data_IF_504034484693
#
_entry.id   IF_504034484693
#
_cell.length_a   1.000
_cell.length_b   1.000
_cell.length_c   1.000
_cell.angle_alpha   90.00
_cell.angle_beta   90.00
_cell.angle_gamma   90.00
#
_symmetry.space_group_name_H-M   'P 1'
#
loop_
_entity.id
_entity.type
_entity.pdbx_description
1 polymer ?
#
# COMPACT_ATOMS: atom_id res chain seq x y z
N UNK A 1 14.86 -16.70 -13.08
CA UNK A 1 14.18 -17.51 -13.43
C UNK A 1 13.58 -18.71 -12.12
N UNK A 2 12.38 -19.02 -12.27
CA UNK A 2 11.92 -19.70 -10.89
C UNK A 2 12.40 -21.22 -11.42
N UNK A 3 12.85 -22.07 -10.58
CA UNK A 3 13.72 -23.36 -10.86
C UNK A 3 12.52 -24.71 -10.86
N UNK A 4 11.40 -24.28 -11.19
CA UNK A 4 10.34 -24.82 -11.10
C UNK A 4 8.42 -24.08 -11.44
N UNK A 5 7.70 -25.18 -11.97
CA UNK A 5 6.62 -24.46 -12.55
C UNK A 5 5.38 -24.95 -11.05
N UNK A 6 6.18 -26.14 -10.28
CA UNK A 6 5.76 -26.62 -8.95
C UNK A 6 5.89 -25.75 -8.09
N UNK A 7 5.25 -25.12 -6.72
CA UNK A 7 5.79 -24.52 -5.15
C UNK A 7 6.49 -25.25 -4.62
N UNK A 8 8.06 -24.56 -4.47
CA UNK A 8 8.49 -25.00 -3.40
C UNK A 8 8.95 -23.52 -2.18
N UNK A 9 8.27 -24.50 -1.02
CA UNK A 9 8.51 -23.81 0.14
C UNK A 9 9.85 -23.37 0.48
N UNK A 10 10.93 -24.09 0.04
CA UNK A 10 12.50 -23.34 0.04
C UNK A 10 12.82 -22.62 -0.70
N UNK A 11 12.06 -21.88 -1.46
CA UNK A 11 12.12 -21.59 -2.86
C UNK A 11 11.50 -20.02 -2.45
N UNK A 12 9.66 -20.25 -2.16
CA UNK A 12 8.92 -18.99 -2.12
C UNK A 12 8.58 -19.03 -0.28
N UNK A 13 8.55 -17.91 -0.15
CA UNK A 13 8.25 -17.37 0.89
C UNK A 13 7.14 -15.82 1.17
N UNK A 14 6.19 -17.08 1.54
CA UNK A 14 4.77 -15.79 1.69
C UNK A 14 4.62 -15.56 2.97
N UNK A 15 4.16 -14.34 3.34
CA UNK A 15 3.30 -13.64 4.57
C UNK A 15 2.39 -13.11 4.39
N UNK A 16 1.04 -13.34 5.09
CA UNK A 16 0.17 -12.28 5.10
C UNK A 16 -0.43 -11.73 6.40
N UNK A 17 -1.30 -10.72 6.13
CA UNK A 17 -1.91 -9.75 6.84
C UNK A 17 -2.95 -11.19 7.54
N UNK A 18 -3.25 -11.21 9.38
CA UNK A 18 -4.15 -12.37 9.46
C UNK A 18 -5.28 -11.81 9.29
N UNK A 19 -6.24 -11.78 8.23
CA UNK A 19 -7.09 -10.85 7.68
C UNK A 19 -7.38 -12.25 6.93
N UNK A 20 -8.98 -12.91 6.84
CA UNK A 20 -9.52 -13.55 5.68
C UNK A 20 -9.43 -13.24 3.97
N UNK A 21 -9.67 -11.79 3.91
CA UNK A 21 -9.39 -11.23 2.07
C UNK A 21 -7.95 -11.52 2.10
N UNK A 22 -7.26 -11.54 2.76
CA UNK A 22 -5.45 -11.14 2.46
C UNK A 22 -4.98 -12.83 2.72
N UNK A 23 -5.41 -13.42 3.32
CA UNK A 23 -4.98 -15.14 3.19
C UNK A 23 -5.37 -15.72 1.97
N UNK A 24 -7.09 -15.00 1.15
CA UNK A 24 -7.52 -15.91 0.18
C UNK A 24 -6.78 -15.11 -0.96
N UNK A 25 -6.18 -13.90 -0.86
CA UNK A 25 -5.24 -13.19 -2.21
C UNK A 25 -4.23 -13.91 -2.10
N UNK A 26 -3.24 -14.48 -1.20
CA UNK A 26 -2.30 -14.60 -1.04
C UNK A 26 -2.18 -15.68 -1.77
N UNK A 27 -3.13 -16.73 -1.26
CA UNK A 27 -3.10 -18.16 -1.96
C UNK A 27 -3.67 -18.35 -3.25
N UNK A 28 -4.64 -17.20 -4.03
CA UNK A 28 -4.91 -17.66 -5.02
C UNK A 28 -4.14 -16.94 -5.94
N UNK A 29 -3.30 -15.91 -5.65
CA UNK A 29 -1.55 -14.95 -6.33
C UNK A 29 -0.86 -17.18 -6.12
N UNK A 30 -0.25 -17.20 -4.77
CA UNK A 30 0.40 -18.22 -5.12
C UNK A 30 -0.02 -19.69 -6.48
N UNK A 31 -1.25 -19.95 -6.06
CA UNK A 31 -1.86 -21.18 -7.15
C UNK A 31 -1.85 -20.59 -8.21
N UNK A 32 -1.57 -19.42 -9.06
CA UNK A 32 -1.47 -18.78 -10.36
C UNK A 32 -0.23 -18.86 -10.83
N UNK A 33 0.78 -18.12 -9.52
CA UNK A 33 1.89 -18.17 -10.07
C UNK A 33 2.74 -19.28 -10.10
N UNK A 34 2.57 -20.48 -9.11
CA UNK A 34 2.72 -21.72 -9.43
C UNK A 34 1.55 -23.25 -9.72
N UNK A 35 1.33 -23.34 -10.90
CA UNK A 35 0.25 -23.47 -11.97
C UNK A 35 0.57 -24.88 -11.39
N UNK A 36 1.65 -25.78 -11.53
CA UNK A 36 1.80 -27.26 -10.87
C UNK A 36 1.78 -27.56 -9.71
N UNK A 37 0.77 -27.93 -9.11
CA UNK A 37 0.08 -28.02 -7.28
C UNK A 37 0.25 -29.42 -7.16
N UNK A 38 1.28 -30.27 -7.42
CA UNK A 38 1.90 -31.24 -6.63
C UNK A 38 2.20 -31.04 -5.16
N UNK A 39 2.47 -29.84 -4.94
CA UNK A 39 2.20 -30.06 -2.91
C UNK A 39 0.80 -29.18 -2.74
N UNK A 40 -0.23 -30.07 -2.14
CA UNK A 40 -1.81 -29.18 -2.14
C UNK A 40 -1.88 -28.40 -1.85
N UNK A 41 -1.46 -27.78 -1.00
CA UNK A 41 -1.62 -26.19 -0.17
C UNK A 41 -0.41 -25.28 -0.38
N UNK A 42 -0.26 -24.08 -0.76
CA UNK A 42 0.84 -22.92 -0.65
C UNK A 42 1.09 -22.87 0.78
N UNK A 43 2.18 -22.79 1.27
CA UNK A 43 2.68 -22.43 2.73
C UNK A 43 2.41 -20.57 2.70
N UNK A 44 1.70 -20.30 3.82
CA UNK A 44 1.41 -18.57 3.96
C UNK A 44 1.75 -18.43 5.12
N UNK A 45 2.26 -17.34 5.86
CA UNK A 45 2.59 -17.50 7.02
C UNK A 45 2.25 -16.30 7.52
N UNK A 46 1.55 -16.15 8.80
CA UNK A 46 0.87 -14.94 9.48
C UNK A 46 1.12 -14.82 10.62
N UNK A 47 0.91 -13.55 11.23
CA UNK A 47 0.91 -13.51 13.03
C UNK A 47 -0.38 -12.54 13.33
N UNK A 48 -1.17 -12.81 14.19
CA UNK A 48 -2.50 -12.29 14.49
C UNK A 48 -1.84 -10.86 14.51
N UNK A 49 -3.73 -9.95 14.19
CA UNK A 49 -3.78 -8.97 13.71
C UNK A 49 -3.07 -8.10 14.66
N UNK A 50 -3.21 -8.14 15.69
CA UNK A 50 -2.51 -7.18 17.52
C UNK A 50 -1.03 -7.41 17.53
N UNK A 51 -0.64 -8.20 17.07
CA UNK A 51 0.84 -8.35 17.38
C UNK A 51 1.62 -8.31 15.95
N UNK A 52 1.26 -8.35 15.06
CA UNK A 52 1.26 -8.17 13.50
C UNK A 52 2.05 -6.44 13.43
N UNK A 53 3.26 -6.08 13.84
CA UNK A 53 4.21 -4.87 13.28
C UNK A 53 4.50 -4.73 12.00
N UNK A 54 4.16 -5.49 11.18
CA UNK A 54 5.23 -5.32 9.75
C UNK A 54 3.76 -5.12 8.52
N UNK A 55 2.94 -6.09 8.34
CA UNK A 55 1.61 -6.07 7.16
C UNK A 55 0.44 -5.42 8.15
N UNK A 56 0.26 -5.47 9.28
CA UNK A 56 -0.81 -5.02 9.93
C UNK A 56 -0.55 -3.41 11.19
N UNK A 57 -0.21 -2.92 10.55
CA UNK A 57 0.50 -1.73 11.61
C UNK A 57 -0.07 -0.59 12.34
N UNK A 58 -1.41 -1.13 12.19
CA UNK A 58 -2.77 -0.66 12.82
C UNK A 58 -2.55 -0.01 14.41
N UNK A 59 -2.41 -1.32 15.43
CA UNK A 59 -2.23 -1.07 16.55
C UNK A 59 -0.68 -0.56 17.09
N UNK A 60 0.09 0.08 15.96
CA UNK A 60 1.33 0.60 16.55
C UNK A 60 0.78 2.14 17.22
N UNK A 61 1.39 2.56 18.25
CA UNK A 61 0.74 3.64 18.86
C UNK A 61 0.59 4.65 18.28
N UNK A 62 1.29 4.91 17.15
CA UNK A 62 1.35 6.33 16.24
C UNK A 62 0.15 6.26 15.55
N UNK A 63 -0.48 5.20 15.22
CA UNK A 63 -1.70 5.23 14.50
C UNK A 63 -2.61 5.12 14.93
N UNK A 64 -2.74 4.21 16.24
CA UNK A 64 -3.74 4.81 17.55
C UNK A 64 -3.93 6.13 17.71
N UNK A 65 -2.84 6.53 17.68
CA UNK A 65 -3.22 8.38 18.02
C UNK A 65 -3.62 8.80 16.61
N UNK A 66 -3.35 9.10 15.88
CA UNK A 66 -3.70 9.15 14.54
C UNK A 66 -5.21 9.00 14.79
N UNK A 67 -5.75 7.85 14.45
CA UNK A 67 -7.27 7.24 14.85
C UNK A 67 -8.01 7.80 15.85
N UNK A 68 -7.44 7.77 16.87
CA UNK A 68 -8.24 7.86 18.19
C UNK A 68 -7.95 9.64 19.12
N UNK A 69 -7.06 10.08 18.53
CA UNK A 69 -6.62 11.12 19.37
C UNK A 69 -6.82 12.26 18.15
N UNK A 70 -6.07 12.32 17.14
CA UNK A 70 -5.66 13.36 16.17
C UNK A 70 -6.81 13.28 15.09
N UNK A 71 -8.22 13.44 15.79
CA UNK A 71 -9.53 13.67 15.34
C UNK A 71 -9.75 15.38 14.39
N UNK A 72 -9.25 15.98 15.52
CA UNK A 72 -8.94 17.35 15.20
C UNK A 72 -8.04 17.76 13.86
N UNK A 73 -7.17 17.14 13.96
CA UNK A 73 -6.06 17.56 12.88
C UNK A 73 -6.42 16.79 11.71
N UNK A 74 -6.78 15.59 11.64
CA UNK A 74 -7.78 15.09 10.38
C UNK A 74 -8.60 15.76 9.60
N UNK A 75 -9.37 15.98 10.64
CA UNK A 75 -11.02 17.31 10.17
C UNK A 75 -10.03 18.65 9.61
N UNK A 76 -9.45 18.86 10.31
CA UNK A 76 -8.43 20.12 10.06
C UNK A 76 -7.95 20.60 8.04
N UNK A 77 -7.54 19.39 7.93
CA UNK A 77 -6.55 18.52 6.47
C UNK A 77 -7.81 18.50 5.61
N UNK A 78 -8.88 17.14 5.69
CA UNK A 78 -9.95 16.91 5.41
C UNK A 78 -11.18 18.01 4.95
N UNK A 79 -12.06 18.52 6.23
CA UNK A 79 -13.31 19.64 6.47
C UNK A 79 -13.13 20.13 4.11
N UNK A 80 -12.04 21.01 4.97
CA UNK A 80 -11.57 21.87 3.68
C UNK A 80 -12.12 21.37 2.20
N UNK A 81 -11.69 20.49 2.18
CA UNK A 81 -12.22 19.27 0.99
C UNK A 81 -13.52 19.15 0.53
N UNK A 82 -13.49 18.39 1.71
CA UNK A 82 -15.63 17.82 2.01
C UNK A 82 -16.44 18.99 1.67
N UNK A 83 -16.16 20.58 2.09
CA UNK A 83 -17.00 21.80 2.06
C UNK A 83 -16.73 21.97 0.38
N UNK A 84 -15.43 21.84 -0.35
CA UNK A 84 -15.16 21.83 -1.67
C UNK A 84 -16.58 21.10 -2.39
N UNK A 85 -15.97 19.69 -2.32
CA UNK A 85 -16.38 18.88 -3.02
C UNK A 85 -17.83 18.64 -2.78
N UNK A 86 -18.67 18.55 -1.31
CA UNK A 86 -19.70 18.63 -0.99
C UNK A 86 -20.63 19.94 -0.38
N UNK A 87 -20.92 21.15 -1.21
CA UNK A 87 -21.03 22.39 -0.11
C UNK A 87 -22.16 22.47 0.69
N UNK A 88 -23.31 21.57 0.13
CA UNK A 88 -24.32 21.16 0.87
C UNK A 88 -24.53 19.45 1.32
N UNK A 89 -24.53 19.48 2.80
CA UNK A 89 -23.86 18.43 3.50
C UNK A 89 -25.01 17.25 3.48
N UNK A 90 -26.27 17.81 3.30
CA UNK A 90 -27.26 16.96 2.56
C UNK A 90 -27.50 16.41 1.49
N UNK A 91 -26.18 16.74 0.79
CA UNK A 91 -25.86 15.96 -0.55
C UNK A 91 -25.26 14.71 -0.19
N UNK A 92 -23.65 14.73 0.85
CA UNK A 92 -23.61 13.63 1.21
C UNK A 92 -24.35 12.61 1.82
N UNK A 93 -25.46 13.36 2.80
CA UNK A 93 -26.68 12.07 3.41
C UNK A 93 -27.17 11.63 2.64
N UNK A 94 -27.53 12.12 1.40
CA UNK A 94 -28.32 11.85 0.53
C UNK A 94 -27.32 10.52 -0.72
N UNK A 95 -26.26 10.61 -1.05
CA UNK A 95 -25.50 9.73 -1.48
C UNK A 95 -25.83 8.68 -0.32
N UNK A 96 -25.46 8.62 0.87
CA UNK A 96 -25.28 7.78 1.65
C UNK A 96 -26.60 6.63 1.78
N UNK A 97 -27.90 7.65 1.55
CA UNK A 97 -28.92 6.68 1.45
C UNK A 97 -29.13 5.69 0.41
N UNK A 98 -28.34 5.96 -0.95
CA UNK A 98 -28.46 5.32 -1.64
C UNK A 98 -27.72 3.75 -1.37
N UNK A 99 -26.56 4.14 -0.68
CA UNK A 99 -26.21 2.96 -0.29
C UNK A 99 -26.38 2.53 1.15
N UNK A 100 -27.71 2.75 2.07
CA UNK A 100 -28.16 2.60 3.04
C UNK A 100 -27.40 2.65 4.41
N UNK A 101 -26.70 3.97 4.34
CA UNK A 101 -25.42 4.51 4.94
C UNK A 101 -25.92 5.98 5.83
N UNK A 102 -27.32 6.46 5.53
CA UNK A 102 -27.48 7.39 5.87
C UNK A 102 -27.52 7.88 7.71
N UNK A 103 -27.70 6.74 8.66
CA UNK A 103 -27.29 6.78 9.70
C UNK A 103 -25.68 7.47 10.63
N UNK A 104 -25.21 6.42 9.79
CA UNK A 104 -23.51 7.04 9.80
C UNK A 104 -23.43 8.38 9.57
N UNK A 105 -23.83 8.75 7.93
CA UNK A 105 -23.75 9.99 7.76
C UNK A 105 -24.35 11.01 7.58
N UNK A 106 -25.49 11.11 9.46
CA UNK A 106 -26.82 11.87 9.50
C UNK A 106 -25.88 12.71 10.12
N UNK A 107 -24.73 12.77 10.72
CA UNK A 107 -23.66 13.75 11.44
C UNK A 107 -23.23 14.94 10.79
N UNK A 108 -23.51 16.18 10.87
CA UNK A 108 -22.44 16.99 10.11
C UNK A 108 -20.90 17.11 10.48
N UNK A 109 -20.84 16.93 11.78
CA UNK A 109 -19.67 16.37 12.51
C UNK A 109 -18.57 15.35 11.82
N UNK A 110 -19.25 14.42 11.70
CA UNK A 110 -18.80 12.97 10.82
C UNK A 110 -17.98 13.11 9.52
N UNK A 111 -18.65 14.25 8.63
CA UNK A 111 -18.58 14.73 7.07
C UNK A 111 -17.08 13.87 6.65
N UNK A 112 -15.98 13.94 7.17
CA UNK A 112 -14.96 13.62 6.46
C UNK A 112 -14.87 12.06 6.79
N UNK A 113 -15.49 11.73 8.33
CA UNK A 113 -15.48 9.76 7.86
C UNK A 113 -16.79 9.24 7.17
N UNK A 114 -17.62 10.07 6.80
CA UNK A 114 -18.23 9.54 5.97
C UNK A 114 -18.24 9.99 4.88
N UNK A 115 -17.68 10.79 4.06
CA UNK A 115 -17.06 10.50 2.66
C UNK A 115 -15.93 10.33 2.21
N UNK A 116 -15.08 9.56 3.68
CA UNK A 116 -14.29 8.01 3.11
C UNK A 116 -14.94 7.34 3.28
N UNK A 117 -15.73 6.47 4.36
CA UNK A 117 -16.67 5.50 4.28
C UNK A 117 -17.31 5.25 2.26
N UNK A 118 -18.20 6.67 1.95
CA UNK A 118 -18.95 6.63 0.62
C UNK A 118 -17.64 6.01 -0.10
N UNK A 119 -16.08 6.87 -0.38
CA UNK A 119 -15.38 6.46 -1.28
C UNK A 119 -15.02 4.95 -1.31
N UNK A 120 -14.76 4.27 -0.14
CA UNK A 120 -14.48 3.00 0.19
C UNK A 120 -16.13 2.04 -0.50
N UNK A 121 -17.03 2.42 -0.18
CA UNK A 121 -18.39 1.25 -1.31
C UNK A 121 -18.09 1.78 -2.22
N UNK A 122 -18.12 3.07 -2.95
CA UNK A 122 -17.69 3.27 -3.94
C UNK A 122 -16.65 2.36 -5.18
N UNK A 123 -15.75 2.35 -4.27
CA UNK A 123 -14.30 1.72 -4.70
C UNK A 123 -14.95 0.40 -4.91
N UNK A 124 -15.39 -0.40 -3.37
CA UNK A 124 -15.98 -1.95 -3.55
C UNK A 124 -16.57 -2.20 -4.57
N UNK A 125 -17.79 -1.25 -4.84
CA UNK A 125 -18.66 -1.31 -6.16
C UNK A 125 -18.40 -1.33 -7.71
N UNK A 126 -17.58 -0.56 -7.92
CA UNK A 126 -16.50 0.06 -9.20
C UNK A 126 -15.73 -1.68 -9.23
N UNK A 127 -15.19 -2.06 -8.27
CA UNK A 127 -14.64 -3.30 -8.79
C UNK A 127 -15.13 -4.43 -9.00
N UNK A 128 -16.78 -4.81 -8.84
CA UNK A 128 -17.19 -5.81 -9.01
C UNK A 128 -18.19 -5.32 -10.26
N UNK A 129 -17.92 -3.87 -10.78
CA UNK A 129 -18.79 -3.77 -11.83
C UNK A 129 -20.54 -3.43 -11.63
N UNK A 130 -20.62 -3.35 -10.18
CA UNK A 130 -22.16 -2.55 -9.45
C UNK A 130 -22.22 -1.24 -9.83
N UNK A 131 -21.15 -0.52 -9.76
CA UNK A 131 -21.41 1.20 -9.55
C UNK A 131 -22.53 1.49 -10.21
N UNK A 132 -22.11 1.34 -11.36
CA UNK A 132 -23.34 1.75 -12.43
C UNK A 132 -24.89 1.73 -11.67
N UNK A 133 -25.48 0.59 -10.25
CA UNK A 133 -26.41 0.85 -9.70
C UNK A 133 -26.38 1.67 -9.19
N UNK A 134 -25.68 2.71 -8.65
CA UNK A 134 -25.62 3.75 -7.59
C UNK A 134 -25.32 5.10 -8.58
N UNK A 135 -26.17 5.74 -9.22
CA UNK A 135 -26.03 7.37 -9.46
C UNK A 135 -24.81 8.30 -8.59
N UNK A 136 -26.24 8.16 -7.42
CA UNK A 136 -25.84 9.49 -6.81
C UNK A 136 -24.19 9.29 -6.32
N UNK A 137 -23.80 7.91 -6.05
CA UNK A 137 -22.66 7.57 -5.64
C UNK A 137 -21.40 7.43 -6.42
N UNK A 138 -21.79 6.89 -7.87
CA UNK A 138 -20.82 7.20 -8.52
C UNK A 138 -20.80 8.59 -9.48
N UNK A 139 -21.81 9.42 -9.43
CA UNK A 139 -21.26 10.90 -9.95
C UNK A 139 -20.33 11.44 -8.68
N UNK A 140 -20.17 11.11 -7.58
CA UNK A 140 -19.55 11.58 -6.56
C UNK A 140 -18.31 11.38 -6.70
N UNK A 141 -17.87 10.11 -6.78
CA UNK A 141 -16.88 9.14 -7.01
C UNK A 141 -15.08 9.92 -7.16
N UNK A 142 -15.29 11.03 -7.75
CA UNK A 142 -14.32 12.25 -8.00
C UNK A 142 -14.10 12.99 -6.69
N UNK A 143 -15.11 13.13 -5.78
CA UNK A 143 -15.10 14.23 -4.74
C UNK A 143 -14.84 13.07 -3.34
N UNK A 144 -15.46 12.02 -3.59
CA UNK A 144 -14.94 11.18 -2.02
C UNK A 144 -13.63 11.20 -2.26
N UNK A 145 -13.06 10.56 -3.50
CA UNK A 145 -11.56 10.20 -3.98
C UNK A 145 -10.53 11.18 -3.25
N UNK A 146 -10.76 12.47 -3.76
CA UNK A 146 -10.18 13.15 -3.28
C UNK A 146 -10.11 13.86 -1.55
N UNK A 147 -11.01 13.30 -1.44
CA UNK A 147 -11.20 13.62 0.66
C UNK A 147 -10.47 12.62 0.99
N UNK A 148 -10.61 11.28 0.05
CA UNK A 148 -9.87 9.69 1.21
C UNK A 148 -8.84 10.34 0.95
N UNK A 149 -7.58 10.87 -0.48
CA UNK A 149 -6.53 10.66 -1.01
C UNK A 149 -5.94 12.05 0.37
N UNK A 150 -6.36 13.18 0.61
CA UNK A 150 -5.96 13.76 1.69
C UNK A 150 -6.28 13.62 3.24
N UNK A 151 -7.02 12.32 3.51
CA UNK A 151 -7.26 11.61 4.52
C UNK A 151 -5.97 10.89 4.62
N UNK A 152 -5.23 9.92 3.63
CA UNK A 152 -4.20 9.17 3.29
C UNK A 152 -2.97 9.79 3.66
N UNK A 153 -2.99 11.04 2.77
CA UNK A 153 -1.74 12.41 2.22
C UNK A 153 -1.19 12.40 3.74
N UNK A 154 -1.86 12.99 4.48
CA UNK A 154 -1.69 12.92 6.11
C UNK A 154 -1.68 12.53 6.77
N UNK A 155 -1.86 10.98 6.59
CA UNK A 155 -1.54 9.85 8.01
C UNK A 155 0.03 9.21 7.18
N UNK A 156 0.39 9.25 5.95
CA UNK A 156 1.49 8.94 5.74
C UNK A 156 2.74 8.95 4.65
N UNK A 157 2.31 10.41 4.12
CA UNK A 157 3.14 11.27 3.77
C UNK A 157 4.10 11.33 4.91
N UNK A 158 5.86 11.17 4.34
CA UNK A 158 6.44 11.57 5.30
C UNK A 158 7.20 13.12 4.89
N UNK A 159 7.12 13.80 5.35
CA UNK A 159 7.61 15.47 5.75
C UNK A 159 9.01 15.47 6.88
N UNK A 160 10.34 15.53 5.94
CA UNK A 160 11.43 15.63 7.16
C UNK A 160 11.45 16.96 8.22
N UNK A 161 10.35 18.12 7.43
CA UNK A 161 10.44 19.50 8.01
C UNK A 161 9.47 19.29 8.94
N UNK A 162 8.88 18.52 9.03
CA UNK A 162 7.38 18.14 10.06
C UNK A 162 7.93 17.41 11.42
N UNK A 163 8.31 17.96 12.68
CA UNK A 163 8.89 17.52 13.45
C UNK A 163 8.36 16.13 14.27
N UNK A 164 7.18 16.04 14.14
CA UNK A 164 5.97 14.90 14.46
C UNK A 164 6.83 13.83 13.46
N UNK A 165 6.92 13.82 12.03
CA UNK A 165 7.27 12.83 11.34
C UNK A 165 9.01 12.55 11.15
N UNK A 166 9.45 13.65 11.62
CA UNK A 166 11.07 13.37 11.78
C UNK A 166 11.51 13.04 12.66
N UNK A 167 10.53 12.71 14.22
CA UNK A 167 10.50 11.91 15.46
C UNK A 167 9.88 10.62 15.59
N UNK A 168 8.87 10.27 14.36
CA UNK A 168 8.55 8.92 14.32
C UNK A 168 9.04 8.20 13.29
N UNK A 169 9.50 8.80 12.22
CA UNK A 169 10.15 7.93 11.19
C UNK A 169 9.00 7.88 10.11
N UNK A 170 9.51 6.86 8.87
CA UNK A 170 8.35 6.93 8.09
C UNK A 170 7.37 6.16 8.20
N UNK A 171 6.45 5.98 7.88
CA UNK A 171 5.46 5.04 8.05
C UNK A 171 5.48 3.55 7.30
N UNK A 172 6.09 3.59 6.33
CA UNK A 172 6.26 2.43 5.03
C UNK A 172 7.66 1.50 5.83
N UNK A 173 8.46 2.89 6.93
CA UNK A 173 9.81 2.02 7.53
C UNK A 173 10.10 0.42 7.58
N UNK A 174 9.27 0.06 8.84
CA UNK A 174 9.43 -1.08 9.24
C UNK A 174 9.60 -1.92 7.93
N UNK A 175 8.83 -2.43 6.77
CA UNK A 175 8.51 -2.90 5.67
C UNK A 175 9.60 -2.79 4.39
N UNK A 176 10.29 -1.59 4.27
CA UNK A 176 11.58 -1.27 3.49
C UNK A 176 12.58 -1.65 4.54
N UNK A 177 12.76 -1.88 5.89
CA UNK A 177 13.49 -2.43 6.43
C UNK A 177 13.99 -4.01 5.93
N UNK A 178 12.51 -4.60 6.15
CA UNK A 178 12.54 -6.31 6.31
C UNK A 178 12.45 -6.35 4.42
N UNK A 179 12.19 -5.25 2.96
CA UNK A 179 12.71 -5.95 2.38
C UNK A 179 14.38 -5.61 1.80
N UNK A 180 14.92 -4.84 2.74
CA UNK A 180 16.34 -4.48 2.62
C UNK A 180 16.95 -6.08 3.13
N UNK A 181 16.94 -6.15 4.28
CA UNK A 181 17.20 -7.33 5.08
C UNK A 181 16.83 -8.45 4.41
N UNK A 182 16.14 -8.55 3.64
CA UNK A 182 15.77 -10.01 2.62
C UNK A 182 16.43 -9.56 1.28
N UNK A 183 16.68 -8.80 0.93
CA UNK A 183 17.79 -8.70 -0.37
C UNK A 183 19.11 -9.17 0.01
N UNK A 184 19.66 -8.75 1.47
CA UNK A 184 21.07 -8.29 1.86
C UNK A 184 21.35 -10.15 2.27
N UNK A 185 19.77 -10.97 2.60
CA UNK A 185 20.37 -12.02 2.96
C UNK A 185 20.38 -12.81 1.77
N UNK A 186 19.91 -12.46 0.50
CA UNK A 186 20.19 -13.38 -0.61
C UNK A 186 21.47 -13.23 -1.39
N UNK A 187 21.90 -11.65 -0.99
CA UNK A 187 23.21 -11.45 -1.36
C UNK A 187 24.24 -12.01 -0.69
N UNK A 188 24.22 -12.51 0.85
CA UNK A 188 25.07 -13.02 1.36
C UNK A 188 24.89 -14.99 1.60
N UNK A 189 23.91 -14.94 0.52
CA UNK A 189 23.47 -16.26 0.42
C UNK A 189 23.35 -17.13 1.85
N UNK A 190 22.62 -16.18 2.45
CA UNK A 190 21.47 -17.10 4.24
C UNK A 190 20.43 -17.00 3.84
N UNK A 191 19.92 -16.85 2.41
CA UNK A 191 18.12 -17.10 1.93
C UNK A 191 18.86 -17.55 0.89
N UNK A 192 17.72 -18.98 0.80
CA UNK A 192 17.34 -19.42 -0.22
C UNK A 192 16.44 -19.49 -1.29
N UNK A 193 15.36 -18.32 -0.77
CA UNK A 193 13.99 -17.80 -1.20
C UNK A 193 14.30 -16.94 -2.02
N UNK A 194 14.01 -16.88 -3.64
CA UNK A 194 13.62 -16.35 -4.65
C UNK A 194 12.31 -15.61 -5.02
N UNK A 195 11.81 -15.99 -4.48
CA UNK A 195 9.96 -15.13 -4.12
C UNK A 195 9.88 -14.62 -2.64
N UNK A 196 9.82 -13.36 -2.04
CA UNK A 196 9.21 -12.72 -1.05
C UNK A 196 7.83 -12.19 -1.01
N UNK A 197 6.67 -12.93 -1.10
CA UNK A 197 5.67 -12.06 -1.06
C UNK A 197 4.50 -11.84 0.14
N UNK A 198 4.27 -10.90 -0.05
CA UNK A 198 3.69 -10.04 1.06
C UNK A 198 1.88 -9.75 0.61
N UNK A 199 1.14 -10.18 1.48
CA UNK A 199 -0.11 -10.16 1.24
C UNK A 199 -0.50 -8.99 2.59
N UNK A 200 -1.65 -8.43 2.23
CA UNK A 200 -1.81 -6.90 2.59
C UNK A 200 -3.03 -6.71 2.71
N UNK A 201 -2.74 -4.94 3.11
CA UNK A 201 -3.76 -3.81 2.83
C UNK A 201 -3.66 -2.83 2.08
N UNK A 202 -4.50 -1.93 1.35
CA UNK A 202 -4.01 -0.93 0.54
C UNK A 202 -3.00 0.14 1.36
N UNK A 203 -3.62 -0.05 2.88
CA UNK A 203 -2.77 1.05 3.58
C UNK A 203 -1.41 0.82 3.68
N UNK A 204 -1.27 -1.06 3.46
CA UNK A 204 0.50 -0.97 3.65
C UNK A 204 1.36 -0.34 2.00
N UNK A 205 0.13 -0.55 1.18
CA UNK A 205 0.87 0.06 0.00
C UNK A 205 1.24 1.45 -0.10
N UNK A 206 0.19 2.31 0.57
CA UNK A 206 0.09 3.08 0.41
C UNK A 206 1.39 3.80 1.68
N UNK A 207 1.66 3.39 2.26
CA UNK A 207 2.63 3.75 3.46
C UNK A 207 4.21 3.24 2.95
N UNK A 208 4.27 2.40 1.97
CA UNK A 208 5.23 1.82 1.33
C UNK A 208 5.52 3.24 0.18
N UNK A 209 4.87 3.37 -0.52
CA UNK A 209 4.88 4.39 -1.76
C UNK A 209 5.29 6.07 -0.77
N UNK A 210 4.35 6.36 0.36
CA UNK A 210 4.42 7.35 0.59
C UNK A 210 5.83 7.51 1.10
N UNK A 211 6.29 6.39 1.96
CA UNK A 211 7.95 7.03 2.74
C UNK A 211 9.03 6.76 1.27
N UNK A 212 8.77 6.46 -0.01
CA UNK A 212 9.48 6.69 -0.82
C UNK A 212 9.22 7.98 -1.81
N UNK A 213 8.20 8.43 -1.40
CA UNK A 213 7.56 9.96 -1.67
C UNK A 213 7.14 9.93 -2.90
N UNK A 214 6.18 8.83 -3.38
CA UNK A 214 5.08 8.77 -4.58
C UNK A 214 4.04 9.09 -3.77
N UNK A 215 3.35 10.18 -4.49
CA UNK A 215 2.61 11.05 -3.83
C UNK A 215 1.46 10.66 -4.77
N UNK A 216 1.84 9.93 -6.07
CA UNK A 216 0.46 9.77 -6.96
C UNK A 216 -0.98 9.04 -6.50
N UNK A 217 -1.87 9.48 -7.38
CA UNK A 217 -3.40 8.43 -6.78
C UNK A 217 -3.20 7.20 -6.78
N UNK A 218 -2.47 6.24 -7.47
CA UNK A 218 -2.26 4.85 -7.54
C UNK A 218 -1.30 4.88 -5.89
N UNK A 219 -0.83 5.72 -5.67
CA UNK A 219 0.33 5.06 -4.65
C UNK A 219 -0.60 5.21 -3.18
N UNK A 220 -1.51 6.80 -3.22
CA UNK A 220 -1.90 6.87 -2.28
C UNK A 220 -3.15 5.82 -2.00
N UNK A 221 -4.16 5.84 -3.18
CA UNK A 221 -5.41 4.76 -3.03
C UNK A 221 -5.12 3.90 -4.12
N UNK A 222 -3.96 3.06 -4.07
CA UNK A 222 -3.90 1.49 -4.30
C UNK A 222 -5.23 1.00 -5.11
N UNK A 223 -5.72 0.89 -5.86
CA UNK A 223 -6.36 -0.30 -6.41
C UNK A 223 -6.75 -1.54 -6.08
N UNK A 224 -7.45 -1.97 -6.12
CA UNK A 224 -7.78 -3.45 -5.55
C UNK A 224 -6.89 -4.41 -6.91
N UNK A 225 -6.12 -5.35 -6.62
CA UNK A 225 -5.23 -5.98 -6.49
C UNK A 225 -3.86 -5.42 -6.84
N UNK A 226 -3.69 -3.97 -6.31
CA UNK A 226 -1.97 -3.60 -7.27
C UNK A 226 -1.31 -4.50 -6.40
N UNK A 227 -0.01 -4.89 -7.53
CA UNK A 227 0.97 -4.73 -7.19
C UNK A 227 1.91 -4.57 -7.29
N UNK A 228 3.21 -4.04 -6.80
CA UNK A 228 4.21 -3.30 -6.89
C UNK A 228 5.52 -3.83 -6.75
N UNK A 229 6.27 -4.45 -7.63
CA UNK A 229 7.77 -5.02 -7.46
C UNK A 229 8.48 -3.69 -7.26
N UNK A 230 9.70 -4.61 -6.49
CA UNK A 230 11.04 -3.52 -6.41
C UNK A 230 11.30 -2.69 -7.73
N UNK A 231 11.28 -3.15 -8.42
CA UNK A 231 11.74 -2.45 -10.03
C UNK A 231 10.55 -2.02 -10.40
N UNK A 232 8.90 -1.37 -10.04
CA UNK A 232 8.15 -0.49 -10.55
C UNK A 232 8.10 0.85 -9.65
N UNK A 233 9.34 0.88 -9.26
CA UNK A 233 9.87 2.93 -8.94
C UNK A 233 10.23 3.17 -10.16
N UNK A 234 9.41 4.51 -10.71
CA UNK A 234 10.01 5.56 -11.98
C UNK A 234 10.94 5.83 -11.09
N UNK A 235 12.35 6.21 -11.82
CA UNK A 235 13.05 6.77 -11.56
C UNK A 235 12.91 8.71 -10.93
N UNK A 236 13.19 8.55 -9.46
CA UNK A 236 13.07 9.91 -8.76
C UNK A 236 13.53 10.35 -9.87
N UNK A 237 13.41 11.83 -10.27
CA UNK A 237 13.99 12.63 -11.17
C UNK A 237 15.44 13.71 -10.71
N UNK A 238 15.77 13.01 -9.38
CA UNK A 238 17.14 13.60 -8.73
C UNK A 238 17.57 15.10 -9.60
N UNK A 239 17.27 16.36 -9.93
CA UNK A 239 17.90 17.32 -10.15
C UNK A 239 18.92 17.62 -9.32
N UNK A 240 20.00 17.49 -9.39
CA UNK A 240 21.35 17.79 -8.57
C UNK A 240 23.18 17.93 -10.02
N UNK A 241 23.39 18.48 -9.67
CA UNK A 241 24.52 18.72 -10.80
C UNK A 241 25.87 18.05 -9.66
N UNK A 242 26.35 17.02 -10.27
CA UNK A 242 27.53 16.30 -9.98
C UNK A 242 27.86 15.06 -10.52
N UNK A 243 28.09 15.07 -11.88
CA UNK A 243 28.29 13.33 -12.51
C UNK A 243 30.26 13.37 -12.69
N UNK A 244 30.39 12.03 -12.04
CA UNK A 244 31.58 11.44 -12.13
C UNK A 244 31.91 10.31 -11.16
N UNK A 245 32.49 9.24 -11.32
CA UNK A 245 32.83 8.34 -12.50
C UNK A 245 32.79 7.31 -12.05
N UNK A 246 32.70 5.95 -13.28
CA UNK A 246 33.56 4.79 -13.03
C UNK A 246 32.86 3.73 -12.89
N UNK A 247 33.02 2.77 -14.07
CA UNK A 247 32.43 1.46 -14.43
C UNK A 247 33.14 0.27 -13.47
N UNK A 248 32.75 -0.52 -13.48
CA UNK A 248 33.43 -2.18 -13.63
C UNK A 248 32.12 -3.29 -13.54
N UNK A 249 32.26 -4.10 -14.19
CA UNK A 249 31.14 -5.17 -14.38
C UNK A 249 30.66 -6.39 -13.08
N UNK A 250 29.66 -6.84 -12.80
CA UNK A 250 29.30 -7.67 -11.89
C UNK A 250 28.12 -8.47 -11.84
N UNK A 251 28.08 -9.34 -12.00
CA UNK A 251 26.67 -10.42 -12.04
C UNK A 251 25.32 -10.06 -11.49
N UNK A 252 24.39 -10.63 -12.28
CA UNK A 252 22.76 -9.52 -12.01
C UNK A 252 22.59 -11.16 -11.10
N UNK A 253 21.91 -10.84 -10.06
CA UNK A 253 21.32 -11.75 -9.29
C UNK A 253 19.85 -10.81 -9.22
N UNK A 254 18.78 -10.94 -10.09
CA UNK A 254 17.53 -10.50 -10.00
C UNK A 254 16.87 -11.16 -8.59
N UNK A 255 16.33 -10.12 -8.05
CA UNK A 255 15.08 -10.53 -6.33
C UNK A 255 14.23 -10.10 -6.80
N UNK A 256 12.93 -10.77 -6.93
CA UNK A 256 11.50 -10.37 -6.99
C UNK A 256 10.81 -10.47 -5.73
N UNK A 257 10.84 -8.75 -5.66
CA UNK A 257 9.72 -8.66 -4.63
C UNK A 257 8.41 -8.15 -5.17
N UNK A 258 7.61 -9.41 -4.50
CA UNK A 258 5.93 -8.92 -5.26
C UNK A 258 4.99 -8.20 -3.86
N UNK A 259 4.28 -7.64 -3.72
CA UNK A 259 3.21 -7.28 -2.89
C UNK A 259 1.93 -7.42 -3.59
N UNK A 260 1.37 -8.44 -3.12
CA UNK A 260 -0.18 -8.67 -4.04
C UNK A 260 -1.27 -8.64 -3.01
N UNK A 261 -2.41 -7.97 -3.34
CA UNK A 261 -3.61 -7.85 -3.00
C UNK A 261 -4.56 -8.96 -4.60
N UNK A 262 -5.54 -9.85 -4.46
CA UNK A 262 -5.93 -10.18 -5.53
C UNK A 262 -6.65 -8.86 -6.52
N UNK A 263 -6.92 -9.23 -7.58
CA UNK A 263 -6.90 -10.34 -8.82
C UNK A 263 -6.48 -9.90 -9.74
N UNK A 264 -6.20 -10.98 -10.79
CA UNK A 264 -4.88 -11.31 -12.00
C UNK A 264 -4.73 -10.28 -12.93
N UNK A 265 -3.93 -9.59 -13.02
CA UNK A 265 -3.02 -9.50 -14.52
C UNK A 265 -1.38 -8.82 -14.19
N UNK A 266 -0.86 -9.95 -14.40
CA UNK A 266 0.96 -10.10 -14.59
C UNK A 266 1.45 -9.46 -15.91
N UNK A 267 1.85 -7.87 -15.18
CA UNK A 267 3.12 -6.82 -15.80
C UNK A 267 4.28 -7.60 -15.15
N UNK A 268 5.44 -7.45 -16.53
CA UNK A 268 6.71 -7.96 -16.25
C UNK A 268 7.65 -6.57 -16.78
N UNK A 269 8.08 -5.90 -16.17
CA UNK A 269 9.00 -5.59 -16.60
C UNK A 269 10.64 -5.26 -15.37
N UNK A 270 11.46 -5.56 -16.74
CA UNK A 270 12.99 -5.43 -16.07
C UNK A 270 13.71 -4.29 -15.83
N UNK A 271 14.77 -4.17 -14.38
CA UNK A 271 15.59 -2.87 -14.37
C UNK A 271 16.37 -3.29 -12.69
N UNK A 272 17.43 -2.96 -12.77
CA UNK A 272 18.37 -3.40 -11.82
C UNK A 272 18.19 -2.46 -10.54
N UNK A 273 17.29 -3.15 -9.69
CA UNK A 273 17.19 -2.57 -8.48
C UNK A 273 18.28 -1.90 -7.14
N UNK A 274 19.44 -2.18 -7.90
CA UNK A 274 20.63 -2.18 -6.97
C UNK A 274 20.85 -0.25 -6.85
N UNK A 275 20.45 0.43 -7.89
CA UNK A 275 20.57 1.94 -8.07
C UNK A 275 19.26 2.60 -7.63
N UNK A 276 18.30 2.89 -7.56
CA UNK A 276 16.82 3.08 -7.11
C UNK A 276 16.60 3.15 -5.21
N UNK A 277 16.95 1.60 -4.72
CA UNK A 277 16.75 1.83 -3.36
C UNK A 277 18.14 2.21 -2.75
N UNK A 278 19.25 2.19 -3.24
CA UNK A 278 20.48 2.42 -2.44
C UNK A 278 20.51 4.45 -2.61
N UNK A 279 20.25 5.19 -2.99
CA UNK A 279 19.68 6.29 -3.22
C UNK A 279 18.78 6.79 -2.26
N UNK A 280 17.61 6.10 -2.65
CA UNK A 280 16.28 6.35 -1.24
C UNK A 280 17.12 6.19 -0.15
N UNK A 281 17.71 5.01 0.42
CA UNK A 281 18.04 4.69 1.68
C UNK A 281 18.98 5.95 1.52
N UNK A 282 20.25 6.32 1.18
CA UNK A 282 20.63 7.51 1.80
C UNK A 282 20.58 8.57 1.77
N UNK A 283 19.16 9.06 1.28
CA UNK A 283 18.46 10.24 1.80
C UNK A 283 18.07 9.97 2.77
N UNK A 284 17.08 8.73 3.11
CA UNK A 284 16.85 8.37 4.39
C UNK A 284 17.58 8.17 5.90
N UNK A 285 19.14 7.64 5.66
CA UNK A 285 19.74 7.27 6.51
C UNK A 285 21.01 8.31 6.48
N UNK A 286 21.28 8.68 6.20
CA UNK A 286 22.70 10.27 6.68
C UNK A 286 21.73 11.28 7.36
N UNK A 287 22.43 11.07 8.50
CA UNK A 287 22.24 12.37 9.47
C UNK A 287 22.48 13.60 9.14
#
# INVERSE_FOLDING_TARGET
>A
MFPSEDYDVNVAYSRSADVLRSLQSAESFLRDFFPELMSLYPAIHTVPEKDDYLLYTNYAPQFQFYWCLDVAGVRAVCNPVVDRSFPDFNALTAIAREVHSEEYCGNFERGTDCAFALFDIAAAKESIGELESYPMLGASLDGLSQVTREHFARQYLYNRSDTRCFQQGSSGQPILQEFLKNIDAVILGSSSYKLYHYSAHDTMLSRIVCSLQDTTDDGLLPPFAQTRSGTDAEPVRLVSPCARAARAPRAESCIWLRVCMGVGLAAVVHVPARTVLRRAWEQLCRG
#
